data_IF_402624726662
#
_entry.id   IF_402624726662
#
_cell.length_a   1.000
_cell.length_b   1.000
_cell.length_c   1.000
_cell.angle_alpha   90.00
_cell.angle_beta   90.00
_cell.angle_gamma   90.00
#
_symmetry.space_group_name_H-M   'P 1'
#
loop_
_entity.id
_entity.type
_entity.pdbx_description
1 polymer ?
#
# COMPACT_ATOMS: atom_id res chain seq x y z
N UNK A 1 8.08 9.03 -13.77
CA UNK A 1 7.06 9.77 -14.39
C UNK A 1 7.12 10.92 -14.40
N UNK A 2 7.41 11.85 -14.91
CA UNK A 2 7.97 13.10 -14.89
C UNK A 2 6.91 14.16 -15.15
N UNK A 3 6.56 14.94 -14.45
CA UNK A 3 5.11 16.25 -14.74
C UNK A 3 6.26 17.26 -15.49
N UNK A 4 5.35 18.24 -15.84
CA UNK A 4 5.36 19.21 -17.23
C UNK A 4 4.31 19.87 -16.83
N UNK A 5 4.80 21.39 -17.31
CA UNK A 5 3.34 21.84 -17.79
C UNK A 5 2.89 21.59 -18.82
N UNK A 6 3.10 20.55 -19.68
CA UNK A 6 2.48 20.39 -20.89
C UNK A 6 1.94 18.52 -20.53
N UNK A 7 1.61 18.01 -19.36
CA UNK A 7 0.95 16.91 -18.91
C UNK A 7 2.56 15.68 -18.92
N UNK A 8 2.13 14.27 -18.46
CA UNK A 8 2.97 13.07 -17.58
C UNK A 8 3.66 12.48 -18.77
N UNK A 9 4.60 12.10 -18.61
CA UNK A 9 5.85 11.43 -19.62
C UNK A 9 5.89 10.31 -18.59
N UNK A 10 6.09 9.06 -19.57
CA UNK A 10 6.11 7.54 -18.92
C UNK A 10 8.22 8.00 -19.31
N UNK A 11 8.28 7.21 -18.29
CA UNK A 11 10.13 7.37 -18.36
C UNK A 11 10.87 5.96 -18.61
N UNK A 12 10.48 5.28 -17.87
CA UNK A 12 10.71 3.61 -18.01
C UNK A 12 9.23 2.81 -17.22
N UNK A 13 9.33 1.72 -18.44
CA UNK A 13 8.21 0.69 -17.96
C UNK A 13 8.81 -0.79 -18.05
N UNK A 14 8.24 -1.63 -17.08
CA UNK A 14 9.34 -3.02 -17.31
C UNK A 14 7.83 -3.91 -16.87
N UNK A 15 7.63 -5.04 -17.59
CA UNK A 15 6.71 -6.29 -16.61
C UNK A 15 7.58 -7.74 -16.97
N UNK A 16 7.10 -8.23 -15.76
CA UNK A 16 7.79 -9.23 -16.07
C UNK A 16 6.76 -10.40 -15.30
N UNK A 17 6.24 -11.66 -15.92
CA UNK A 17 5.67 -12.74 -14.88
C UNK A 17 5.77 -13.22 -13.89
N UNK A 18 5.48 -13.43 -12.49
CA UNK A 18 5.06 -14.28 -11.28
C UNK A 18 5.27 -15.57 -11.73
N UNK A 19 5.47 -16.02 -10.66
CA UNK A 19 6.02 -17.83 -10.99
C UNK A 19 4.37 -18.28 -10.88
N UNK A 20 4.12 -19.56 -11.06
CA UNK A 20 2.78 -20.22 -10.73
C UNK A 20 2.84 -19.91 -9.16
N UNK A 21 1.78 -19.92 -8.19
CA UNK A 21 1.62 -20.03 -6.20
C UNK A 21 2.40 -18.92 -6.11
N UNK A 22 2.63 -18.22 -6.50
CA UNK A 22 3.75 -17.33 -5.79
C UNK A 22 2.59 -16.06 -4.57
N UNK A 23 1.46 -16.01 -5.57
CA UNK A 23 0.24 -15.47 -4.85
C UNK A 23 -0.93 -16.26 -4.64
N UNK A 24 -1.28 -16.15 -3.77
CA UNK A 24 -2.55 -16.96 -3.69
C UNK A 24 -3.94 -16.02 -2.99
N UNK A 25 -4.72 -15.55 -3.15
CA UNK A 25 -6.03 -14.77 -2.77
C UNK A 25 -5.59 -13.19 -2.39
N UNK A 26 -4.93 -12.71 -3.24
CA UNK A 26 -3.88 -11.36 -3.07
C UNK A 26 -3.48 -11.22 -2.12
N UNK A 27 -3.00 -12.38 -1.58
CA UNK A 27 -2.21 -12.74 -0.48
C UNK A 27 -0.66 -13.16 -1.16
N UNK A 28 0.78 -12.74 -0.43
CA UNK A 28 1.54 -13.18 -0.92
C UNK A 28 2.13 -14.26 -0.37
N UNK A 29 2.07 -15.32 -0.95
CA UNK A 29 2.69 -16.51 -0.38
C UNK A 29 4.54 -16.75 -0.10
N UNK A 30 4.85 -16.61 -1.48
CA UNK A 30 6.30 -16.75 -1.91
C UNK A 30 7.25 -15.18 -1.86
N UNK A 31 7.91 -14.97 -1.31
CA UNK A 31 8.31 -13.39 -0.80
C UNK A 31 9.62 -13.43 -1.62
N UNK A 32 10.09 -14.43 -2.04
CA UNK A 32 11.83 -14.48 -2.56
C UNK A 32 11.69 -14.73 -4.00
N UNK A 33 10.15 -15.48 -4.67
CA UNK A 33 10.19 -14.94 -6.27
C UNK A 33 9.70 -13.90 -6.84
N UNK A 34 8.69 -13.43 -5.64
CA UNK A 34 8.38 -11.85 -6.50
C UNK A 34 9.44 -10.76 -6.12
N UNK A 35 10.05 -11.30 -5.47
CA UNK A 35 11.69 -10.61 -5.21
C UNK A 35 12.40 -10.64 -6.30
N UNK A 36 12.61 -11.62 -6.87
CA UNK A 36 13.26 -11.62 -8.50
C UNK A 36 12.30 -11.28 -9.30
N UNK A 37 10.93 -11.64 -9.53
CA UNK A 37 10.32 -11.05 -10.53
C UNK A 37 10.51 -9.16 -10.25
N UNK A 38 10.37 -8.55 -8.78
CA UNK A 38 10.73 -6.84 -9.19
C UNK A 38 11.93 -7.22 -9.79
N UNK A 39 12.85 -7.15 -9.29
CA UNK A 39 14.28 -6.90 -9.93
C UNK A 39 14.69 -7.28 -11.32
N UNK A 40 14.00 -8.20 -12.23
CA UNK A 40 13.71 -8.46 -13.61
C UNK A 40 12.96 -7.09 -14.29
N UNK A 41 12.37 -6.88 -13.22
CA UNK A 41 10.63 -6.25 -13.84
C UNK A 41 12.05 -4.70 -14.15
N UNK A 42 12.04 -4.32 -13.11
CA UNK A 42 13.15 -3.07 -12.80
C UNK A 42 14.47 -3.07 -13.72
N UNK A 43 14.84 -4.04 -13.80
CA UNK A 43 16.39 -4.23 -14.94
C UNK A 43 16.09 -3.91 -16.33
N UNK A 44 14.85 -4.29 -16.73
CA UNK A 44 13.95 -4.22 -17.83
C UNK A 44 13.58 -3.21 -18.38
N UNK A 45 13.12 -2.92 -17.16
CA UNK A 45 12.53 -1.06 -17.22
C UNK A 45 13.47 0.43 -17.87
N UNK A 46 14.69 -0.51 -17.25
CA UNK A 46 15.78 0.92 -17.50
C UNK A 46 15.67 1.70 -16.09
N UNK A 47 14.65 1.77 -15.35
CA UNK A 47 15.06 2.58 -14.24
C UNK A 47 16.10 1.97 -13.04
N UNK A 48 16.46 3.30 -12.38
CA UNK A 48 17.36 3.56 -11.76
C UNK A 48 16.81 3.67 -10.27
N UNK A 49 15.38 4.50 -10.57
CA UNK A 49 14.65 4.60 -8.92
C UNK A 49 14.76 3.29 -7.90
N UNK A 50 14.51 3.84 -6.83
CA UNK A 50 14.69 2.72 -5.74
C UNK A 50 13.60 2.77 -4.89
N UNK A 51 12.99 3.98 -5.09
CA UNK A 51 11.22 4.18 -4.43
C UNK A 51 10.75 3.53 -5.34
N UNK A 52 9.41 3.20 -4.58
CA UNK A 52 8.28 2.51 -5.25
C UNK A 52 7.11 3.02 -4.06
N UNK A 53 5.78 3.27 -4.90
CA UNK A 53 4.69 2.98 -4.60
C UNK A 53 3.54 2.30 -5.25
N UNK A 54 3.32 1.43 -3.53
CA UNK A 54 2.89 -0.05 -3.83
C UNK A 54 0.91 0.06 -3.68
N UNK A 55 0.62 -1.11 -3.75
CA UNK A 55 -1.49 -0.90 -3.41
C UNK A 55 -1.39 -1.85 -2.68
N UNK A 56 -2.50 -2.17 -1.54
CA UNK A 56 -2.93 -3.09 -1.17
C UNK A 56 -4.38 -3.67 -1.74
N UNK A 57 -4.34 -4.42 -2.11
CA UNK A 57 -5.98 -5.36 -3.05
C UNK A 57 -7.05 -4.89 -1.57
N UNK A 58 -7.84 -4.66 -2.27
CA UNK A 58 -8.77 -3.49 -1.61
C UNK A 58 -9.88 -5.06 -0.91
N UNK A 59 -9.96 -6.04 -1.05
CA UNK A 59 -10.39 -7.14 0.06
C UNK A 59 -9.81 -7.50 1.35
N UNK A 60 -8.75 -6.51 1.61
CA UNK A 60 -7.94 -6.76 3.09
C UNK A 60 -8.05 -4.96 3.41
N UNK A 61 -8.93 -4.41 2.79
CA UNK A 61 -9.16 -3.06 3.29
C UNK A 61 -10.62 -2.82 3.64
N UNK A 62 -10.52 -2.13 5.24
CA UNK A 62 -11.91 -1.61 5.56
C UNK A 62 -11.90 -0.18 5.42
N UNK A 63 -12.93 0.07 4.96
CA UNK A 63 -13.28 1.76 4.80
C UNK A 63 -14.79 2.03 5.93
N UNK A 64 -14.15 2.62 7.42
CA UNK A 64 -15.12 3.28 7.78
C UNK A 64 -15.12 4.78 8.31
N UNK A 65 -16.26 5.25 8.11
CA UNK A 65 -16.19 7.06 8.46
C UNK A 65 -16.27 7.61 10.13
N UNK A 66 -15.39 7.89 11.01
CA UNK A 66 -15.75 8.52 11.86
C UNK A 66 -15.75 9.61 12.12
N UNK A 67 -16.69 10.45 12.59
CA UNK A 67 -16.74 11.69 13.55
C UNK A 67 -15.70 12.04 14.33
N UNK A 68 -14.84 13.02 14.18
CA UNK A 68 -13.96 13.28 15.35
C UNK A 68 -14.43 15.34 15.81
N UNK A 69 -14.28 15.75 17.00
CA UNK A 69 -14.22 17.04 17.38
C UNK A 69 -13.22 17.46 16.35
N UNK A 70 -13.58 18.97 16.33
CA UNK A 70 -12.72 19.74 15.17
C UNK A 70 -11.51 20.40 16.04
N UNK A 71 -11.78 20.33 17.44
CA UNK A 71 -10.83 21.18 17.71
C UNK A 71 -9.63 20.26 18.46
N UNK A 72 -9.66 19.43 17.85
CA UNK A 72 -8.09 18.02 18.21
C UNK A 72 -7.15 18.39 17.07
N UNK A 73 -5.75 18.27 17.84
CA UNK A 73 -5.01 18.48 17.05
C UNK A 73 -3.87 16.81 16.62
N UNK A 74 -3.94 16.47 15.53
CA UNK A 74 -3.47 15.30 14.82
C UNK A 74 -2.58 14.12 16.07
N UNK A 75 -2.52 14.39 17.03
CA UNK A 75 -1.95 13.69 17.78
C UNK A 75 -3.22 12.91 18.49
N UNK A 76 -4.08 13.65 18.97
CA UNK A 76 -4.99 13.71 19.62
C UNK A 76 -6.20 13.05 18.58
N UNK A 77 -6.19 13.59 17.63
CA UNK A 77 -7.17 12.40 16.60
C UNK A 77 -7.09 11.11 16.50
N UNK A 78 -5.61 10.65 16.27
CA UNK A 78 -4.93 9.62 16.18
C UNK A 78 -5.32 8.85 17.50
N UNK A 79 -5.13 9.43 18.74
CA UNK A 79 -5.83 8.70 19.99
C UNK A 79 -7.28 8.50 20.12
N UNK A 80 -7.72 9.50 19.71
CA UNK A 80 -9.43 8.74 19.38
C UNK A 80 -9.65 7.93 18.47
N UNK A 81 -9.21 8.48 17.13
CA UNK A 81 -9.27 7.19 16.06
C UNK A 81 -9.14 5.97 16.65
N UNK A 82 -8.19 5.89 17.17
CA UNK A 82 -7.59 4.30 17.63
C UNK A 82 -8.72 3.71 18.64
N UNK A 83 -9.41 4.42 19.65
CA UNK A 83 -10.03 4.43 20.34
C UNK A 83 -11.36 3.76 19.88
N UNK A 84 -11.51 4.51 18.81
CA UNK A 84 -13.26 4.08 17.95
C UNK A 84 -12.83 2.74 17.56
N UNK A 85 -11.38 2.44 16.62
CA UNK A 85 -11.01 1.04 15.91
C UNK A 85 -11.89 -0.15 17.11
N UNK A 86 -10.53 0.25 18.21
CA UNK A 86 -10.89 -0.98 19.46
C UNK A 86 -12.48 -1.11 19.44
N UNK A 87 -13.92 -0.62 19.83
CA UNK A 87 -15.03 -0.65 19.82
C UNK A 87 -15.32 -1.03 18.75
N UNK A 88 -15.12 -0.81 17.61
CA UNK A 88 -16.08 -1.40 16.07
C UNK A 88 -15.09 -2.36 15.62
N UNK A 89 -14.40 -2.62 15.70
CA UNK A 89 -13.25 -4.02 14.82
C UNK A 89 -12.80 -5.01 16.19
N UNK A 90 -13.37 -6.02 15.97
CA UNK A 90 -12.68 -6.96 16.90
C UNK A 90 -11.52 -7.88 16.40
N UNK A 91 -10.48 -6.86 15.96
CA UNK A 91 -9.29 -7.18 15.78
C UNK A 91 -8.40 -6.73 16.60
N UNK A 92 -6.93 -7.40 17.55
CA UNK A 92 -6.47 -6.59 18.62
C UNK A 92 -5.70 -5.53 17.34
N UNK A 93 -5.21 -4.08 18.00
CA UNK A 93 -3.91 -3.06 17.82
C UNK A 93 -3.41 -3.78 16.84
N UNK A 94 -2.57 -4.71 17.09
CA UNK A 94 -0.96 -4.86 16.92
C UNK A 94 -1.50 -5.77 15.00
N UNK A 95 -2.53 -5.76 14.85
CA UNK A 95 -3.07 -6.89 13.86
C UNK A 95 -3.11 -5.69 12.81
N UNK A 96 -3.56 -4.30 13.02
CA UNK A 96 -3.93 -3.70 12.10
C UNK A 96 -3.63 -2.43 11.88
N UNK A 97 -3.08 -2.10 10.77
CA UNK A 97 -2.79 -1.08 9.99
C UNK A 97 -3.67 0.26 9.79
N UNK A 98 -4.31 1.49 10.71
CA UNK A 98 -5.10 2.17 9.82
C UNK A 98 -4.08 3.61 9.49
N UNK A 99 -5.08 4.26 8.87
CA UNK A 99 -4.58 5.76 8.44
C UNK A 99 -5.94 6.46 8.10
N UNK A 100 -5.76 7.91 8.58
CA UNK A 100 -6.93 8.84 8.39
C UNK A 100 -7.06 10.06 7.50
#
# INVERSE_FOLDING_TARGET
MSASSQGYKIEHYGAEPLASNTMADRAIVDVESIGEAIRRAVRKSGSRLKKASVAVGGAQIITNTILLPRDLDEHEMNEQAGLQLDQHMALSRDEVSYVF
#
